data_IF_863871432960
#
_entry.id   IF_863871432960
#
_cell.length_a   1.000
_cell.length_b   1.000
_cell.length_c   1.000
_cell.angle_alpha   90.00
_cell.angle_beta   90.00
_cell.angle_gamma   90.00
#
_symmetry.space_group_name_H-M   'P 1'
#
loop_
_entity.id
_entity.type
_entity.pdbx_description
1 polymer ?
#
# COMPACT_ATOMS: atom_id res chain seq x y z
N UNK A 1 2.46 -9.82 8.28
CA UNK A 1 3.12 -8.69 7.97
C UNK A 1 3.48 -9.09 6.58
N UNK A 2 2.90 -8.09 5.71
CA UNK A 2 3.07 -7.60 4.31
C UNK A 2 4.28 -7.42 3.72
N UNK A 3 4.54 -8.19 2.96
CA UNK A 3 6.27 -7.93 2.26
C UNK A 3 6.01 -7.79 0.53
N UNK A 4 7.20 -6.85 0.01
CA UNK A 4 7.05 -6.60 -1.83
C UNK A 4 7.05 -8.19 -1.66
N UNK A 5 6.87 -8.29 -2.51
CA UNK A 5 7.08 -9.80 -3.57
C UNK A 5 8.24 -9.64 -4.19
N UNK A 6 8.80 -8.62 -4.58
CA UNK A 6 10.26 -8.31 -5.41
C UNK A 6 10.93 -8.74 -4.79
N UNK A 7 11.19 -7.84 -3.71
CA UNK A 7 12.80 -7.77 -3.17
C UNK A 7 12.35 -8.17 -1.30
N UNK A 8 10.98 -8.67 -0.75
CA UNK A 8 10.94 -9.20 0.46
C UNK A 8 11.04 -7.81 1.44
N UNK A 9 11.07 -7.07 1.15
CA UNK A 9 10.99 -5.63 1.95
C UNK A 9 9.81 -5.63 2.74
N UNK A 10 9.82 -5.43 4.23
CA UNK A 10 8.53 -5.20 4.99
C UNK A 10 7.82 -3.56 4.26
N UNK A 11 6.17 -4.06 4.21
CA UNK A 11 5.34 -2.80 3.49
C UNK A 11 4.28 -2.19 4.42
N UNK A 12 3.65 -3.20 4.72
CA UNK A 12 2.37 -3.08 5.41
C UNK A 12 2.12 -4.12 6.83
N UNK A 13 1.44 -3.79 7.42
CA UNK A 13 1.14 -4.48 8.41
C UNK A 13 -0.29 -5.01 8.33
N UNK A 14 -0.38 -6.10 9.35
CA UNK A 14 -1.71 -6.87 9.15
C UNK A 14 -2.66 -6.16 9.83
N UNK A 15 -1.93 -5.11 10.91
CA UNK A 15 -2.78 -4.65 12.39
C UNK A 15 -3.42 -3.64 11.44
N UNK A 16 -2.56 -2.55 10.29
CA UNK A 16 -3.33 -1.46 9.82
C UNK A 16 -4.35 -1.97 8.59
N UNK A 17 -4.53 -2.99 8.11
CA UNK A 17 -5.25 -3.87 7.30
C UNK A 17 -6.54 -3.55 7.61
N UNK A 18 -7.79 -3.26 6.95
CA UNK A 18 -9.41 -3.07 7.00
C UNK A 18 -10.06 -3.50 5.43
N UNK A 19 -10.96 -4.00 5.39
CA UNK A 19 -12.05 -4.06 5.12
C UNK A 19 -12.65 -3.00 3.85
N UNK A 20 -12.35 -2.71 2.37
CA UNK A 20 -13.02 -1.36 2.32
C UNK A 20 -13.67 -1.96 1.32
N UNK A 21 -14.79 -3.01 0.92
CA UNK A 21 -15.25 -3.26 0.00
C UNK A 21 -14.95 -3.67 -1.49
N UNK A 22 -13.38 -2.89 -2.06
CA UNK A 22 -12.86 -2.42 -2.93
C UNK A 22 -12.64 -3.61 -4.11
N UNK A 23 -12.65 -4.24 -3.32
CA UNK A 23 -12.58 -5.84 -4.29
C UNK A 23 -10.32 -6.33 -3.86
N UNK A 24 -10.00 -4.89 -3.28
CA UNK A 24 -8.68 -5.06 -3.22
C UNK A 24 -8.06 -4.88 -1.22
N UNK A 25 -7.23 -5.33 -1.38
CA UNK A 25 -5.78 -5.54 -0.01
C UNK A 25 -6.10 -3.74 0.05
N UNK A 26 -7.02 -3.24 1.47
CA UNK A 26 -6.59 -1.76 2.26
C UNK A 26 -5.59 -1.52 2.96
N UNK A 27 -5.21 -0.71 3.44
CA UNK A 27 -4.50 -0.50 4.64
C UNK A 27 -4.73 1.33 4.85
N UNK A 28 -4.80 1.52 6.18
CA UNK A 28 -4.86 3.10 6.40
C UNK A 28 -3.69 3.61 6.86
N UNK A 29 -2.15 2.57 7.17
CA UNK A 29 -1.09 3.71 7.36
C UNK A 29 0.26 1.97 7.35
N UNK A 30 1.26 2.57 6.71
CA UNK A 30 2.34 2.00 6.00
C UNK A 30 3.13 1.13 7.37
N UNK A 31 3.70 -0.29 7.44
CA UNK A 31 4.70 -0.26 8.64
C UNK A 31 5.65 0.27 9.04
N UNK A 32 6.26 0.58 8.32
CA UNK A 32 7.76 1.46 8.34
C UNK A 32 8.04 2.85 7.11
N UNK A 33 7.86 3.85 7.97
CA UNK A 33 7.49 5.33 7.07
C UNK A 33 9.12 4.92 6.34
N UNK A 34 9.27 5.18 5.02
CA UNK A 34 10.29 5.36 4.34
C UNK A 34 10.19 3.78 3.49
N UNK A 35 9.63 2.86 3.56
CA UNK A 35 9.83 1.28 3.07
C UNK A 35 8.53 2.28 1.69
N UNK A 36 7.89 2.34 1.43
CA UNK A 36 7.17 2.80 0.45
C UNK A 36 7.29 4.21 0.02
N UNK A 37 7.43 4.29 -1.56
CA UNK A 37 7.36 5.72 -1.84
C UNK A 37 6.16 6.04 -2.82
N UNK A 38 5.39 7.17 -2.42
CA UNK A 38 4.15 7.39 -2.63
C UNK A 38 4.52 9.14 -3.65
N UNK A 39 4.41 9.20 -4.95
CA UNK A 39 4.29 9.67 -6.40
C UNK A 39 3.29 10.00 -6.60
N UNK A 40 2.60 10.98 -6.85
CA UNK A 40 1.25 11.61 -7.48
C UNK A 40 1.56 11.64 -9.28
N UNK A 41 0.54 10.52 -9.45
CA UNK A 41 0.28 10.47 -10.83
C UNK A 41 -1.09 11.09 -11.58
N UNK A 42 -0.60 11.97 -12.44
CA UNK A 42 -1.51 12.73 -13.20
C UNK A 42 -2.14 12.08 -14.67
N UNK A 43 -1.68 11.06 -14.88
CA UNK A 43 -1.97 10.63 -15.97
C UNK A 43 -3.74 9.97 -16.11
N UNK A 44 -4.56 10.79 -17.55
CA UNK A 44 -5.85 10.00 -17.77
C UNK A 44 -6.48 11.11 -17.23
N UNK A 45 -6.20 12.36 -17.17
CA UNK A 45 -7.39 13.49 -16.88
C UNK A 45 -7.58 13.14 -14.78
N UNK A 46 -6.87 12.07 -14.30
CA UNK A 46 -7.14 11.63 -12.87
C UNK A 46 -6.27 11.91 -12.15
N UNK A 47 -5.87 12.61 -11.22
CA UNK A 47 -5.02 12.98 -9.78
C UNK A 47 -5.36 11.51 -9.22
N UNK A 48 -4.46 11.16 -9.52
CA UNK A 48 -4.25 9.45 -8.13
C UNK A 48 -2.75 9.49 -7.60
N UNK A 49 -2.35 8.55 -6.65
CA UNK A 49 -1.28 9.27 -5.59
C UNK A 49 -0.83 7.35 -6.24
N UNK A 50 0.51 7.34 -7.05
CA UNK A 50 1.06 6.04 -7.20
C UNK A 50 1.55 5.55 -5.82
N UNK A 51 1.64 4.51 -5.56
CA UNK A 51 2.24 3.52 -4.68
C UNK A 51 3.24 2.43 -4.62
N UNK A 52 4.53 2.79 -4.43
CA UNK A 52 5.71 1.72 -4.78
C UNK A 52 6.64 1.18 -3.94
N UNK A 53 7.69 0.32 -3.95
CA UNK A 53 8.18 -0.05 -3.07
C UNK A 53 9.32 0.46 -3.04
N UNK A 54 9.90 1.06 -2.32
CA UNK A 54 11.37 1.92 -2.06
C UNK A 54 12.03 1.54 -2.71
N UNK A 55 12.85 0.48 -2.63
CA UNK A 55 13.87 -0.48 -2.20
C UNK A 55 14.17 -0.96 -4.00
N UNK A 56 12.86 -1.37 -4.01
CA UNK A 56 13.28 -2.05 -5.77
C UNK A 56 12.20 -1.46 -6.73
N UNK A 57 11.46 -0.43 -6.40
CA UNK A 57 10.72 0.82 -7.45
C UNK A 57 9.38 -0.12 -7.80
N UNK A 58 9.00 -1.39 -7.27
CA UNK A 58 7.97 -2.10 -7.61
C UNK A 58 6.67 -1.69 -7.29
N UNK A 59 5.97 -1.48 -8.96
CA UNK A 59 4.65 -0.92 -8.60
C UNK A 59 3.66 -1.85 -7.71
N UNK A 60 3.10 -1.10 -6.17
CA UNK A 60 2.04 -1.96 -5.22
C UNK A 60 1.02 -1.67 -5.79
N UNK A 61 0.35 -0.13 -5.99
CA UNK A 61 -1.23 0.34 -5.69
C UNK A 61 -1.14 1.94 -6.66
N UNK A 62 -1.93 1.87 -5.73
CA UNK A 62 -2.67 3.45 -5.32
C UNK A 62 -3.06 3.98 -3.43
N UNK A 63 -2.54 4.99 -3.46
CA UNK A 63 -3.18 5.29 -2.14
C UNK A 63 -4.20 7.11 -2.57
N UNK A 64 -5.33 6.73 -1.76
CA UNK A 64 -6.33 7.34 -1.80
C UNK A 64 -7.04 8.28 -0.79
N UNK A 65 -7.74 9.25 -0.43
CA UNK A 65 -7.61 10.35 0.51
C UNK A 65 -8.86 10.19 1.45
N UNK A 66 -9.67 9.02 0.97
CA UNK A 66 -10.92 8.53 1.29
C UNK A 66 -10.96 7.89 2.47
N UNK A 67 -9.71 7.62 3.26
CA UNK A 67 -9.29 6.43 4.06
C UNK A 67 -10.38 6.33 5.22
N UNK A 68 -10.24 5.74 6.38
CA UNK A 68 -10.49 5.90 7.77
C UNK A 68 -9.40 6.49 8.89
N UNK A 69 -10.12 6.95 10.12
CA UNK A 69 -9.42 7.32 10.97
C UNK A 69 -8.65 6.35 11.35
N UNK A 70 -7.10 6.31 11.91
CA UNK A 70 -6.85 7.51 12.10
C UNK A 70 -5.81 8.78 11.04
N UNK A 71 -5.48 8.03 9.91
CA UNK A 71 -4.76 8.77 9.02
C UNK A 71 -5.66 9.46 7.48
N UNK A 72 -6.90 8.45 7.68
CA UNK A 72 -7.60 9.25 6.51
C UNK A 72 -7.02 8.76 5.03
N UNK A 73 -6.04 7.90 5.14
CA UNK A 73 -5.51 7.77 4.04
C UNK A 73 -5.91 5.88 3.64
N UNK A 74 -6.11 6.26 2.48
CA UNK A 74 -6.66 4.59 1.88
C UNK A 74 -5.42 3.89 1.23
N UNK A 75 -4.63 3.03 1.40
CA UNK A 75 -3.64 2.27 0.69
C UNK A 75 -4.21 0.92 0.31
N UNK A 76 -4.32 1.60 -1.27
CA UNK A 76 -5.69 0.36 -2.05
C UNK A 76 -4.29 -0.57 -2.89
N UNK A 77 -3.77 -2.00 -2.26
CA UNK A 77 -2.15 -2.56 -2.74
C UNK A 77 -2.92 -3.79 -3.76
N UNK A 78 -2.45 -4.04 -4.88
CA UNK A 78 -2.67 -5.22 -4.99
C UNK A 78 -1.85 -6.14 -4.76
N UNK A 79 -2.73 -7.59 -4.58
CA UNK A 79 -2.69 -8.38 -3.45
C UNK A 79 -1.54 -9.02 -3.82
N UNK A 80 -1.50 -9.20 -5.86
CA UNK A 80 -0.33 -10.09 -6.83
C UNK A 80 1.06 -9.39 -6.24
N UNK A 81 0.87 -8.05 -5.91
CA UNK A 81 2.30 -7.07 -5.41
C UNK A 81 2.35 -7.80 -3.76
N UNK A 82 2.39 -8.20 -3.15
CA UNK A 82 2.62 -8.31 -1.94
C UNK A 82 2.63 -10.26 -1.63
N UNK A 83 3.60 -9.98 -0.53
CA UNK A 83 3.27 -11.53 0.17
C UNK A 83 3.19 -11.32 1.79
N UNK A 84 3.22 -12.43 2.06
CA UNK A 84 2.35 -12.37 3.18
C UNK A 84 3.13 -13.31 4.19
N UNK A 85 3.69 -13.11 5.19
CA UNK A 85 4.90 -13.78 6.70
C UNK A 85 4.06 -13.19 7.57
N UNK A 86 3.25 -14.25 8.07
CA UNK A 86 2.79 -14.75 9.50
C UNK A 86 3.65 -14.38 10.75
N UNK A 87 3.11 -13.34 11.35
CA UNK A 87 4.20 -13.38 12.89
C UNK A 87 4.04 -14.89 13.46
N UNK A 88 5.57 -15.64 13.77
CA UNK A 88 5.28 -17.18 14.27
C UNK A 88 5.20 -16.62 16.20
#
# INVERSE_FOLDING_TARGET
MYVCVACGQPLFSSDTKFESDTGWPSFYDVATKGNVEVREDRRFGMVRTEVSCKNCGSHLGHVFEDGTKPTGFRYCINSVSLDFKPKK
#
